data_IF_275494457039
#
_entry.id   IF_275494457039
#
_cell.length_a   1.000
_cell.length_b   1.000
_cell.length_c   1.000
_cell.angle_alpha   90.00
_cell.angle_beta   90.00
_cell.angle_gamma   90.00
#
_symmetry.space_group_name_H-M   'P 1'
#
loop_
_entity.id
_entity.type
_entity.pdbx_description
1 polymer ?
#
# COMPACT_ATOMS: atom_id res chain seq x y z
N UNK A 1 -31.78 31.59 -5.63
CA UNK A 1 -31.30 30.88 -4.43
C UNK A 1 -31.28 32.12 -3.24
N UNK A 2 -32.38 30.68 -2.39
CA UNK A 2 -32.52 31.41 -1.07
C UNK A 2 -31.37 30.95 -0.24
N UNK A 3 -31.55 31.50 1.21
CA UNK A 3 -30.73 31.32 2.49
C UNK A 3 -30.57 30.17 2.82
N UNK A 4 -31.47 29.08 2.64
CA UNK A 4 -31.75 27.57 2.58
C UNK A 4 -30.53 26.80 1.83
N UNK A 5 -30.52 27.59 0.45
CA UNK A 5 -30.11 26.38 -0.51
C UNK A 5 -28.62 26.85 -0.56
N UNK A 6 -28.23 28.22 -0.13
CA UNK A 6 -27.11 28.71 0.16
C UNK A 6 -26.61 27.71 1.20
N UNK A 7 -26.78 27.66 2.21
CA UNK A 7 -26.21 26.38 3.94
C UNK A 7 -26.20 25.08 2.83
N UNK A 8 -26.97 24.46 2.10
CA UNK A 8 -27.29 23.57 1.90
C UNK A 8 -25.70 22.98 0.87
N UNK A 9 -25.35 23.83 0.10
CA UNK A 9 -24.12 24.03 -1.00
C UNK A 9 -23.06 24.09 -0.36
N UNK A 10 -23.04 25.72 0.77
CA UNK A 10 -21.84 25.53 1.14
C UNK A 10 -21.17 24.12 1.83
N UNK A 11 -22.46 23.64 2.38
CA UNK A 11 -22.26 22.09 3.54
C UNK A 11 -21.68 21.35 2.18
N UNK A 12 -22.23 21.53 1.19
CA UNK A 12 -21.99 20.34 0.10
C UNK A 12 -20.25 20.64 -0.11
N UNK A 13 -20.11 22.05 -0.78
CA UNK A 13 -18.53 22.20 -1.26
C UNK A 13 -17.46 21.61 -0.01
N UNK A 14 -17.97 21.90 1.30
CA UNK A 14 -17.02 21.97 2.61
C UNK A 14 -17.07 20.10 2.65
N UNK A 15 -18.16 19.45 2.53
CA UNK A 15 -18.04 17.78 2.72
C UNK A 15 -16.92 17.46 1.18
N UNK A 16 -17.15 18.05 0.12
CA UNK A 16 -16.34 17.91 -0.92
C UNK A 16 -15.37 18.18 -1.07
N UNK A 17 -14.56 19.12 -0.50
CA UNK A 17 -13.28 19.66 -0.03
C UNK A 17 -12.40 18.31 0.74
N UNK A 18 -12.87 18.40 1.63
CA UNK A 18 -12.65 17.07 2.75
C UNK A 18 -12.44 15.87 2.16
N UNK A 19 -13.34 15.60 1.00
CA UNK A 19 -13.10 13.98 0.52
C UNK A 19 -11.83 14.28 -0.40
N UNK A 20 -11.86 15.60 -1.43
CA UNK A 20 -10.55 15.33 -2.04
C UNK A 20 -9.33 15.23 -1.57
N UNK A 21 -9.83 15.91 -0.40
CA UNK A 21 -7.82 16.30 0.29
C UNK A 21 -8.13 14.58 1.01
N UNK A 22 -9.19 13.89 1.59
CA UNK A 22 -8.59 12.22 2.02
C UNK A 22 -8.04 11.39 0.91
N UNK A 23 -9.05 11.81 -0.42
CA UNK A 23 -8.64 10.77 -1.06
C UNK A 23 -7.33 10.93 -1.68
N UNK A 24 -6.79 12.33 -1.95
CA UNK A 24 -5.29 12.85 -2.22
C UNK A 24 -4.44 11.86 -1.06
N UNK A 25 -4.65 12.18 -0.13
CA UNK A 25 -3.80 11.41 1.08
C UNK A 25 -4.22 9.50 1.14
N UNK A 26 -5.48 9.44 0.27
CA UNK A 26 -5.06 7.90 0.74
C UNK A 26 -4.89 7.47 -1.24
N UNK A 27 -4.66 8.12 -2.22
CA UNK A 27 -4.33 7.77 -2.89
C UNK A 27 -3.11 6.81 -3.56
N UNK A 28 -1.82 7.37 -3.01
CA UNK A 28 -0.69 6.82 -2.63
C UNK A 28 -0.40 6.05 -1.62
N UNK A 29 -1.29 5.75 -0.52
CA UNK A 29 -0.77 4.65 0.07
C UNK A 29 -2.06 3.30 -0.03
N UNK A 30 -3.07 3.89 -1.20
CA UNK A 30 -3.79 2.61 -1.25
C UNK A 30 -3.20 2.22 -2.56
N UNK A 31 -2.17 2.89 -3.89
CA UNK A 31 -1.73 2.02 -4.69
C UNK A 31 -0.27 1.23 -4.07
N UNK A 32 0.19 1.73 -3.10
CA UNK A 32 1.34 1.25 -2.60
C UNK A 32 0.70 -0.17 -1.81
N UNK A 33 -0.62 -0.37 -1.43
CA UNK A 33 -1.47 -1.56 -0.73
C UNK A 33 -1.81 -2.35 -2.03
N UNK A 34 -2.32 -1.83 -3.11
CA UNK A 34 -2.70 -2.88 -4.35
C UNK A 34 -1.46 -3.27 -5.08
N UNK A 35 -0.08 -2.78 -4.97
CA UNK A 35 0.64 -3.19 -5.36
C UNK A 35 1.75 -4.24 -4.46
N UNK A 36 1.77 -4.37 -3.56
CA UNK A 36 1.78 -5.43 -2.37
C UNK A 36 1.12 -6.44 -2.47
N UNK A 37 0.06 -6.32 -2.47
CA UNK A 37 -1.05 -7.12 -2.71
C UNK A 37 -1.27 -7.69 -3.62
N UNK A 38 -1.04 -7.14 -5.05
CA UNK A 38 -0.98 -7.68 -6.54
C UNK A 38 0.16 -8.44 -6.69
N UNK A 39 1.70 -8.08 -6.36
CA UNK A 39 2.52 -8.73 -6.59
C UNK A 39 2.40 -9.78 -5.62
N UNK A 40 2.47 -10.68 -4.19
CA UNK A 40 2.29 -11.03 -3.66
C UNK A 40 1.67 -12.25 -3.94
N UNK A 41 0.25 -11.79 -4.68
CA UNK A 41 -1.05 -12.88 -5.32
C UNK A 41 -0.42 -13.34 -6.29
N UNK A 42 0.88 -12.31 -7.32
CA UNK A 42 0.57 -13.09 -8.44
C UNK A 42 1.84 -14.05 -8.85
N UNK A 43 2.84 -13.45 -7.30
CA UNK A 43 3.75 -14.74 -6.76
C UNK A 43 3.27 -15.96 -6.60
N UNK A 44 2.48 -16.15 -5.55
CA UNK A 44 1.53 -17.09 -4.94
C UNK A 44 0.73 -17.99 -6.03
N UNK A 45 0.28 -16.98 -7.05
CA UNK A 45 -0.08 -17.85 -7.95
C UNK A 45 0.75 -18.67 -9.01
N UNK A 46 1.91 -18.27 -9.28
CA UNK A 46 3.20 -19.14 -10.12
C UNK A 46 3.20 -20.61 -9.38
N UNK A 47 3.61 -21.71 -10.58
CA UNK A 47 3.75 -22.75 -10.63
C UNK A 47 5.15 -22.61 -9.61
N UNK A 48 5.60 -24.04 -8.84
CA UNK A 48 6.56 -24.20 -8.23
C UNK A 48 7.89 -24.34 -8.72
N UNK A 49 7.76 -24.76 -10.43
CA UNK A 49 8.87 -24.89 -11.16
C UNK A 49 9.00 -23.61 -11.74
N UNK A 50 8.65 -22.24 -11.83
CA UNK A 50 8.24 -20.89 -12.12
C UNK A 50 9.18 -19.99 -10.94
N UNK A 51 8.47 -20.62 -9.57
CA UNK A 51 9.17 -19.76 -8.32
C UNK A 51 10.46 -20.56 -8.31
N UNK A 52 10.77 -21.82 -8.80
CA UNK A 52 11.92 -21.98 -8.99
C UNK A 52 13.09 -21.37 -9.58
N UNK A 53 12.45 -20.71 -11.17
CA UNK A 53 13.47 -20.40 -11.85
C UNK A 53 13.80 -18.85 -11.31
N UNK A 54 12.60 -17.47 -11.02
CA UNK A 54 12.55 -16.76 -10.15
C UNK A 54 13.44 -16.01 -9.15
N UNK A 55 12.95 -17.29 -7.91
CA UNK A 55 13.62 -17.20 -7.06
C UNK A 55 14.17 -18.39 -6.36
N UNK A 56 15.48 -18.67 -6.47
CA UNK A 56 16.24 -19.84 -6.01
C UNK A 56 16.43 -20.13 -4.53
N UNK A 57 16.55 -18.95 -4.09
CA UNK A 57 16.27 -19.29 -2.49
C UNK A 57 14.81 -19.52 -2.12
N UNK A 58 14.93 -20.50 -1.34
CA UNK A 58 13.93 -21.15 -0.88
C UNK A 58 13.17 -20.53 0.56
N UNK A 59 14.43 -19.32 1.42
CA UNK A 59 14.04 -18.68 2.28
C UNK A 59 13.45 -17.67 1.84
N UNK A 60 13.53 -16.83 0.50
CA UNK A 60 13.02 -15.77 0.40
C UNK A 60 11.28 -16.15 0.11
N UNK A 61 11.07 -17.66 -0.77
CA UNK A 61 9.90 -18.21 -1.00
C UNK A 61 9.09 -17.76 0.19
N UNK A 62 9.35 -18.85 1.18
CA UNK A 62 9.12 -18.89 2.41
C UNK A 62 8.01 -17.31 2.94
N UNK A 63 9.26 -16.00 2.90
CA UNK A 63 9.26 -14.87 3.57
C UNK A 63 8.16 -14.07 2.50
N UNK A 64 7.91 -14.67 1.52
CA UNK A 64 6.87 -13.95 0.73
C UNK A 64 5.54 -14.43 0.62
N UNK A 65 5.85 -15.93 0.86
CA UNK A 65 4.54 -16.68 0.83
C UNK A 65 3.68 -16.02 2.69
N UNK A 66 4.17 -16.12 3.60
CA UNK A 66 4.44 -15.52 4.48
C UNK A 66 3.79 -14.02 4.62
N UNK A 67 4.58 -13.25 3.66
CA UNK A 67 3.86 -11.83 3.10
C UNK A 67 2.99 -12.15 2.78
N UNK A 68 2.22 -12.63 1.73
CA UNK A 68 0.89 -13.09 0.91
C UNK A 68 0.26 -13.30 2.08
N UNK A 69 0.20 -14.24 3.13
CA UNK A 69 -0.75 -14.86 3.43
C UNK A 69 -1.01 -13.38 4.81
N UNK A 70 0.07 -12.83 5.18
CA UNK A 70 -0.33 -11.41 6.42
C UNK A 70 -1.22 -10.33 5.33
N UNK A 71 -0.85 -10.35 4.09
CA UNK A 71 -1.52 -9.19 3.80
C UNK A 71 -2.64 -9.92 3.10
N UNK A 72 -2.99 -10.99 2.80
CA UNK A 72 -4.17 -11.47 2.35
C UNK A 72 -5.51 -10.94 3.54
N UNK A 73 -4.94 -11.54 4.63
CA UNK A 73 -5.35 -11.55 5.83
C UNK A 73 -6.23 -10.21 6.77
N UNK A 74 -5.35 -9.28 5.91
CA UNK A 74 -5.97 -7.76 6.40
C UNK A 74 -7.39 -7.43 5.52
N UNK A 75 -8.33 -7.41 5.99
CA UNK A 75 -9.58 -7.17 5.41
C UNK A 75 -9.77 -5.16 4.68
N UNK A 76 -10.35 -5.52 4.09
CA UNK A 76 -10.45 -3.62 3.74
C UNK A 76 -10.84 -2.90 4.77
N UNK A 77 -11.55 -3.32 6.04
CA UNK A 77 -11.70 -2.37 7.28
C UNK A 77 -10.36 -2.39 8.36
N UNK A 78 -9.34 -3.74 7.81
CA UNK A 78 -8.08 -3.36 8.43
C UNK A 78 -7.07 -2.78 8.08
N UNK A 79 -6.83 -2.47 6.56
CA UNK A 79 -6.29 -1.94 5.14
C UNK A 79 -6.47 0.22 6.20
N UNK A 80 -7.50 0.25 5.76
CA UNK A 80 -8.39 1.68 6.20
C UNK A 80 -7.49 1.99 7.70
N UNK A 81 -7.77 1.30 8.50
CA UNK A 81 -7.79 1.54 10.49
C UNK A 81 -5.97 1.44 10.29
N UNK A 82 -5.04 0.76 9.54
CA UNK A 82 -4.08 0.69 9.13
C UNK A 82 -3.85 2.52 8.59
N UNK A 83 -4.39 2.41 7.44
CA UNK A 83 -4.13 3.79 6.81
C UNK A 83 -4.47 5.10 7.85
N UNK A 84 -5.53 4.87 8.67
CA UNK A 84 -5.54 5.97 9.77
C UNK A 84 -4.79 5.78 10.88
N UNK A 85 -3.97 4.73 11.25
CA UNK A 85 -2.94 4.92 12.42
C UNK A 85 -1.76 5.49 11.80
N UNK A 86 -1.57 5.24 10.35
CA UNK A 86 -0.18 5.50 9.95
C UNK A 86 -0.40 6.91 9.40
N UNK A 87 -1.77 7.89 9.53
CA UNK A 87 -2.28 9.28 9.17
C UNK A 87 -1.82 9.68 10.66
N UNK A 88 -1.94 9.32 11.42
CA UNK A 88 -1.93 10.33 13.29
C UNK A 88 -0.55 9.71 13.43
N UNK A 89 -0.19 8.94 13.24
CA UNK A 89 1.56 8.28 12.89
C UNK A 89 3.13 9.65 12.70
N UNK A 90 2.42 9.77 11.41
CA UNK A 90 3.04 11.45 10.77
C UNK A 90 2.84 12.20 11.41
N UNK A 91 1.52 12.50 11.62
CA UNK A 91 1.56 13.77 12.90
C UNK A 91 1.75 14.04 13.93
N UNK A 92 2.21 13.23 14.54
CA UNK A 92 3.25 12.94 15.80
C UNK A 92 4.60 12.23 15.87
N UNK A 93 5.01 11.44 14.96
CA UNK A 93 6.43 11.04 15.23
C UNK A 93 7.24 10.18 13.17
N UNK A 94 8.22 10.90 12.91
CA UNK A 94 8.57 10.09 11.66
C UNK A 94 8.75 8.57 11.94
N UNK A 95 7.81 7.96 13.00
CA UNK A 95 7.85 6.54 13.37
C UNK A 95 7.89 5.53 12.20
N UNK A 96 8.24 4.37 11.92
CA UNK A 96 7.69 3.77 10.69
C UNK A 96 6.57 3.05 11.10
N UNK A 97 5.45 3.28 10.19
CA UNK A 97 4.46 2.91 10.10
C UNK A 97 4.37 1.29 9.38
N UNK A 98 3.87 0.77 10.10
CA UNK A 98 3.12 -0.96 9.62
C UNK A 98 2.86 -0.87 8.18
N UNK A 99 2.60 -0.04 7.25
CA UNK A 99 2.38 0.42 6.11
C UNK A 99 3.61 0.22 5.35
N UNK A 100 4.73 1.40 5.70
CA UNK A 100 5.85 1.43 5.08
C UNK A 100 6.58 0.39 5.05
N UNK A 101 7.02 -0.28 6.33
CA UNK A 101 7.60 -1.56 6.91
C UNK A 101 7.12 -2.85 5.79
N UNK A 102 5.98 -3.30 5.57
CA UNK A 102 5.85 -4.20 4.39
C UNK A 102 6.13 -3.97 3.32
N UNK A 103 5.79 -2.21 2.52
CA UNK A 103 6.60 -1.68 1.66
C UNK A 103 7.75 -2.29 0.99
N UNK A 104 8.58 -2.07 2.76
CA UNK A 104 10.01 -1.87 2.61
C UNK A 104 10.43 -3.51 2.43
N UNK A 105 9.78 -4.40 2.68
CA UNK A 105 9.91 -6.10 3.02
C UNK A 105 9.47 -6.35 1.91
N UNK A 106 8.92 -5.72 1.04
CA UNK A 106 8.48 -6.33 -0.64
C UNK A 106 9.18 -5.99 -1.22
N UNK A 107 9.92 -4.34 -1.24
CA UNK A 107 11.04 -4.12 -2.14
C UNK A 107 12.65 -4.68 -1.49
N UNK A 108 12.71 -4.92 -0.30
CA UNK A 108 13.69 -5.73 -0.23
C UNK A 108 14.09 -7.16 -1.35
N UNK A 109 12.65 -7.99 -1.05
CA UNK A 109 12.54 -9.43 -1.47
C UNK A 109 12.56 -8.88 -2.96
N UNK A 110 12.10 -8.12 -3.66
CA UNK A 110 12.51 -7.57 -5.23
C UNK A 110 13.86 -7.36 -5.63
N UNK A 111 14.55 -6.51 -5.07
CA UNK A 111 15.66 -5.76 -5.20
C UNK A 111 16.78 -6.82 -5.41
N UNK A 112 16.71 -7.85 -4.79
CA UNK A 112 17.25 -9.36 -4.59
C UNK A 112 17.39 -10.10 -5.71
N UNK A 113 16.08 -9.89 -6.83
CA UNK A 113 16.19 -10.77 -7.61
C UNK A 113 16.59 -9.94 -9.18
N UNK A 114 17.76 -10.21 -9.47
CA UNK A 114 18.85 -10.37 -10.69
C UNK A 114 18.03 -9.90 -12.08
N UNK A 115 17.15 -10.09 -12.34
CA UNK A 115 16.09 -10.13 -13.40
C UNK A 115 14.58 -8.78 -13.21
N UNK A 116 14.38 -8.23 -12.31
CA UNK A 116 13.39 -7.41 -11.82
C UNK A 116 14.16 -6.30 -11.47
N UNK A 117 13.91 -5.13 -13.41
CA UNK A 117 14.35 -3.95 -13.49
C UNK A 117 13.12 -3.12 -12.28
N UNK A 118 13.03 -3.07 -11.22
CA UNK A 118 12.48 -2.38 -10.32
C UNK A 118 12.91 -0.72 -10.85
N UNK A 119 11.69 0.10 -11.65
CA UNK A 119 12.09 1.32 -11.99
C UNK A 119 12.63 1.90 -10.96
N UNK A 120 13.47 3.15 -11.72
CA UNK A 120 14.17 4.23 -10.49
C UNK A 120 13.18 5.49 -9.87
N UNK A 121 11.91 5.34 -10.66
CA UNK A 121 11.12 6.21 -10.23
C UNK A 121 10.85 6.02 -8.70
N UNK A 122 10.96 4.73 -8.12
CA UNK A 122 10.73 4.39 -6.57
C UNK A 122 11.43 4.63 -5.88
N UNK A 123 12.72 4.77 -6.31
CA UNK A 123 13.93 5.60 -5.25
C UNK A 123 13.95 6.96 -5.30
N UNK A 124 13.03 7.69 -5.44
CA UNK A 124 12.56 9.06 -5.35
C UNK A 124 12.00 9.53 -4.81
N UNK A 125 11.94 9.27 -3.54
CA UNK A 125 11.03 10.35 -2.57
C UNK A 125 12.05 11.06 -1.79
N UNK A 126 11.87 12.66 -1.51
CA UNK A 126 12.81 13.51 -0.43
C UNK A 126 12.29 13.35 1.04
#
# INVERSE_FOLDING_TARGET
MGYRDGMTEGQKDAAQEGFNLGHRQSADVGYKWGLVRGITSAFASLSDSLKEKWLLDTQRRGKLEDLHNFVQEISAQGALQLFHESTLKNNLRPEESKLQTITKDLLLLLHECPDVHVSEELKRVP
#
